data_IF_061074829249
#
_entry.id   IF_061074829249
#
_cell.length_a   1.000
_cell.length_b   1.000
_cell.length_c   1.000
_cell.angle_alpha   90.00
_cell.angle_beta   90.00
_cell.angle_gamma   90.00
#
_symmetry.space_group_name_H-M   'P 1'
#
loop_
_entity.id
_entity.type
_entity.pdbx_description
1 polymer ?
#
# COMPACT_ATOMS: atom_id res chain seq x y z
N UNK A 1 20.85 -4.51 6.66
CA UNK A 1 20.83 -3.87 8.05
C UNK A 1 21.27 -3.80 9.32
N UNK A 2 20.06 -4.31 9.77
CA UNK A 2 20.27 -4.26 11.30
C UNK A 2 20.86 -5.40 11.67
N UNK A 3 20.48 -6.83 10.76
CA UNK A 3 21.85 -7.86 11.48
C UNK A 3 23.23 -7.56 10.55
N UNK A 4 23.83 -6.12 10.05
CA UNK A 4 24.89 -6.20 9.91
C UNK A 4 25.28 -4.73 10.79
N UNK A 5 24.45 -4.19 11.53
CA UNK A 5 24.64 -3.47 12.98
C UNK A 5 24.64 -1.80 11.99
N UNK A 6 24.26 -2.20 10.84
CA UNK A 6 24.54 -0.52 9.88
C UNK A 6 22.84 0.10 10.61
N UNK A 7 22.24 -0.08 11.11
CA UNK A 7 21.16 0.73 11.71
C UNK A 7 20.44 0.00 13.40
N UNK A 8 19.62 0.23 14.65
CA UNK A 8 19.62 -0.25 15.53
C UNK A 8 18.11 -0.76 15.07
N UNK A 9 16.97 -0.15 14.29
CA UNK A 9 16.25 -0.44 14.05
C UNK A 9 15.42 -0.67 12.79
N UNK A 10 14.37 -1.54 12.20
CA UNK A 10 13.56 -1.81 11.49
C UNK A 10 12.57 -0.97 11.23
N UNK A 11 11.63 -0.53 10.06
CA UNK A 11 10.87 0.25 9.73
C UNK A 11 9.74 -0.28 10.14
N UNK A 12 8.63 0.55 11.18
CA UNK A 12 6.98 -0.42 10.74
C UNK A 12 6.41 -0.63 9.28
N UNK A 13 6.16 -1.34 8.90
CA UNK A 13 5.56 -1.54 7.34
C UNK A 13 4.07 -1.45 7.39
N UNK A 14 3.91 -0.35 6.80
CA UNK A 14 2.46 -0.22 6.55
C UNK A 14 1.54 -0.70 4.99
N UNK A 15 0.58 -1.49 4.51
CA UNK A 15 0.51 -2.34 3.69
C UNK A 15 -1.02 -1.52 3.00
N UNK A 16 -1.16 -1.51 1.57
CA UNK A 16 -2.54 -1.07 1.56
C UNK A 16 -2.46 -1.53 0.10
N UNK A 17 -3.98 -1.80 -0.12
CA UNK A 17 -4.62 -2.45 -1.29
C UNK A 17 -5.89 -1.65 -1.69
N UNK A 18 -6.50 -1.55 -2.69
CA UNK A 18 -7.93 -0.89 -3.16
C UNK A 18 -8.59 -1.76 -2.07
N UNK A 19 -9.75 -1.17 -2.24
CA UNK A 19 -11.17 -2.26 -1.65
C UNK A 19 -11.82 -3.36 -2.71
N UNK A 20 -11.87 -3.00 -4.16
CA UNK A 20 -12.29 -4.24 -5.37
C UNK A 20 -11.39 -4.85 -5.04
N UNK A 21 -9.87 -4.67 -4.57
CA UNK A 21 -8.70 -5.99 -4.68
C UNK A 21 -7.65 -5.96 -3.50
N UNK A 22 -8.66 -6.49 -2.60
CA UNK A 22 -7.54 -6.66 -1.60
C UNK A 22 -7.23 -7.95 -0.79
N UNK A 23 -6.71 -8.98 -1.14
CA UNK A 23 -6.75 -9.92 -0.66
C UNK A 23 -5.46 -10.30 0.34
N UNK A 24 -4.78 -9.01 0.84
CA UNK A 24 -3.26 -9.43 1.71
C UNK A 24 -4.20 -8.38 2.82
N UNK A 25 -4.92 -7.79 2.54
CA UNK A 25 -5.40 -6.82 3.73
C UNK A 25 -6.64 -7.92 4.34
N UNK A 26 -7.44 -8.41 3.86
CA UNK A 26 -8.31 -9.42 4.01
C UNK A 26 -7.95 -10.71 4.52
N UNK A 27 -6.72 -11.05 4.43
CA UNK A 27 -5.75 -12.46 5.06
C UNK A 27 -5.18 -11.35 6.57
N UNK A 28 -4.70 -10.05 6.53
CA UNK A 28 -4.03 -9.62 7.93
C UNK A 28 -5.10 -9.06 8.96
N UNK A 29 -6.42 -8.68 8.68
CA UNK A 29 -7.48 -8.09 9.12
C UNK A 29 -8.09 -9.93 10.11
N UNK A 30 -8.66 -10.57 8.50
CA UNK A 30 -8.63 -12.08 9.19
C UNK A 30 -7.79 -12.66 10.33
N UNK A 31 -6.47 -12.76 10.79
CA UNK A 31 -5.81 -13.05 11.29
C UNK A 31 -4.93 -15.02 10.26
N UNK A 32 -5.44 -14.52 8.67
CA UNK A 32 -5.27 -16.15 8.37
C UNK A 32 -3.83 -15.95 7.96
N UNK A 33 -2.83 -16.99 7.15
CA UNK A 33 -1.45 -17.39 7.25
C UNK A 33 -1.80 -17.29 5.73
N UNK A 34 -2.55 -17.84 5.11
CA UNK A 34 -3.05 -18.03 3.52
C UNK A 34 -3.47 -16.57 3.01
N UNK A 35 -3.19 -16.96 1.82
CA UNK A 35 -3.62 -15.72 0.93
C UNK A 35 -5.07 -16.37 0.12
N UNK A 36 -6.33 -15.80 0.15
CA UNK A 36 -7.11 -16.11 -0.56
C UNK A 36 -7.50 -15.18 -1.70
N UNK A 37 -7.42 -15.57 -3.15
CA UNK A 37 -7.51 -15.11 -4.20
C UNK A 37 -9.31 -14.36 -4.65
N UNK A 38 -8.77 -13.34 -4.93
CA UNK A 38 -9.95 -11.93 -5.38
C UNK A 38 -10.44 -12.36 -6.63
N UNK A 39 -11.78 -13.62 -6.95
CA UNK A 39 -11.79 -13.95 -8.56
C UNK A 39 -11.78 -12.70 -9.53
N UNK A 40 -12.46 -11.78 -9.19
CA UNK A 40 -13.06 -10.40 -9.98
C UNK A 40 -12.21 -9.37 -9.51
N UNK A 41 -10.94 -8.84 -9.10
CA UNK A 41 -10.38 -7.77 -8.69
C UNK A 41 -10.62 -6.62 -9.82
N UNK A 42 -11.32 -5.40 -9.15
CA UNK A 42 -11.40 -4.07 -9.94
C UNK A 42 -10.85 -3.35 -8.92
N UNK A 43 -10.45 -2.24 -9.79
CA UNK A 43 -9.99 -1.37 -9.37
C UNK A 43 -9.36 -0.50 -9.96
N UNK A 44 -9.48 1.31 -10.43
CA UNK A 44 -8.97 2.28 -11.13
C UNK A 44 -7.33 2.10 -10.91
N UNK A 45 -6.44 1.65 -9.74
CA UNK A 45 -5.04 1.23 -9.66
C UNK A 45 -4.50 -0.17 -10.40
N UNK A 46 -4.82 -0.27 -11.96
CA UNK A 46 -4.52 -1.10 -12.82
C UNK A 46 -3.11 -1.82 -11.97
N UNK A 47 -2.03 -1.29 -11.88
CA UNK A 47 -0.76 -1.88 -11.51
C UNK A 47 -0.97 -2.77 -10.30
N UNK A 48 -1.88 -2.38 -9.47
CA UNK A 48 -2.27 -3.35 -8.20
C UNK A 48 -3.32 -4.23 -8.36
N UNK A 49 -3.96 -4.34 -9.40
CA UNK A 49 -5.22 -4.92 -9.82
C UNK A 49 -4.81 -6.52 -9.48
N UNK A 50 -4.38 -7.00 -8.61
CA UNK A 50 -3.92 -8.09 -8.86
C UNK A 50 -4.38 -9.30 -7.58
N UNK A 51 -5.63 -10.18 -7.98
CA UNK A 51 -6.05 -10.91 -7.31
C UNK A 51 -5.91 -12.37 -6.37
N UNK A 52 -4.51 -12.49 -7.20
CA UNK A 52 -3.59 -13.51 -5.94
C UNK A 52 -2.19 -13.05 -6.47
N UNK A 53 -1.93 -12.35 -5.51
CA UNK A 53 -0.66 -12.13 -5.19
C UNK A 53 0.89 -13.02 -5.05
N UNK A 54 1.59 -13.21 -6.25
CA UNK A 54 2.22 -14.49 -5.89
C UNK A 54 3.75 -14.14 -4.45
N UNK A 55 3.91 -13.25 -4.22
CA UNK A 55 4.54 -12.47 -3.30
C UNK A 55 3.70 -12.37 -1.86
N UNK A 56 2.56 -12.38 -1.81
CA UNK A 56 1.19 -12.46 -0.63
C UNK A 56 1.54 -12.89 0.22
N UNK A 57 2.17 -13.90 0.65
CA UNK A 57 2.30 -14.17 2.04
C UNK A 57 3.79 -13.93 2.63
N UNK A 58 4.40 -13.60 1.52
CA UNK A 58 6.04 -12.41 1.75
C UNK A 58 5.76 -11.36 2.55
N UNK A 59 4.45 -10.72 1.81
CA UNK A 59 4.31 -9.40 2.42
C UNK A 59 3.16 -9.48 3.36
N UNK A 60 2.52 -10.73 3.66
CA UNK A 60 2.02 -10.72 4.91
C UNK A 60 3.04 -10.80 5.92
N UNK A 61 3.95 -11.93 5.59
CA UNK A 61 4.85 -11.82 6.97
C UNK A 61 5.86 -10.85 7.45
N UNK A 62 6.10 -10.21 6.03
CA UNK A 62 6.56 -8.62 6.59
C UNK A 62 5.88 -7.55 7.82
N UNK A 63 4.68 -7.43 7.01
CA UNK A 63 3.64 -6.95 7.58
C UNK A 63 3.67 -7.26 9.31
N UNK A 64 3.37 -8.40 9.65
CA UNK A 64 3.53 -9.13 11.02
C UNK A 64 5.10 -9.02 11.85
N UNK A 65 6.13 -9.30 11.00
CA UNK A 65 6.80 -9.35 11.73
C UNK A 65 7.79 -7.36 11.73
N UNK A 66 7.33 -6.57 10.82
CA UNK A 66 7.56 -5.21 11.41
C UNK A 66 6.70 -4.84 12.58
N UNK A 67 5.62 -5.73 13.28
CA UNK A 67 4.70 -4.68 14.02
C UNK A 67 4.10 -4.16 13.18
N UNK A 68 3.59 -4.01 12.08
CA UNK A 68 3.05 -3.03 10.94
C UNK A 68 1.69 -4.01 10.79
N UNK A 69 0.68 -3.37 9.85
CA UNK A 69 -0.56 -3.13 9.81
C UNK A 69 -0.87 -3.07 7.89
N UNK A 70 -2.07 -3.44 7.37
CA UNK A 70 -2.54 -3.48 6.14
C UNK A 70 -4.09 -2.74 6.56
N UNK A 71 -4.39 -1.89 5.58
CA UNK A 71 -5.71 -1.54 5.24
C UNK A 71 -6.07 -1.41 3.97
N UNK A 72 -7.43 -0.94 3.43
CA UNK A 72 -8.32 -1.03 2.40
C UNK A 72 -8.13 0.43 2.06
N UNK A 73 -8.14 0.97 0.70
CA UNK A 73 -8.58 2.24 0.41
C UNK A 73 -9.69 2.08 -0.87
N UNK A 74 -10.37 3.00 -0.51
CA UNK A 74 -11.66 2.94 -1.92
C UNK A 74 -10.89 4.21 -3.25
N UNK A 75 -11.13 3.40 -4.81
CA UNK A 75 -10.65 3.71 -5.42
C UNK A 75 -10.72 5.86 -5.54
N UNK A 76 -11.76 6.25 -4.82
CA UNK A 76 -11.73 7.38 -4.72
C UNK A 76 -10.51 8.08 -3.79
N UNK A 77 -10.28 7.62 -2.40
CA UNK A 77 -9.08 7.96 -2.07
C UNK A 77 -8.04 7.99 -2.34
N UNK A 78 -7.59 7.07 -3.72
CA UNK A 78 -6.48 6.75 -4.47
C UNK A 78 -6.29 7.60 -5.14
N UNK A 79 -7.72 7.94 -6.02
CA UNK A 79 -7.70 9.38 -6.98
C UNK A 79 -7.30 10.82 -6.23
N UNK A 80 -8.33 11.04 -5.12
CA UNK A 80 -8.43 12.01 -4.38
C UNK A 80 -6.36 12.17 -3.91
N UNK A 81 -5.54 11.30 -3.81
CA UNK A 81 -4.16 11.65 -3.66
C UNK A 81 -3.22 11.81 -4.44
N UNK A 82 -3.23 11.54 -5.93
CA UNK A 82 -2.99 11.60 -7.01
C UNK A 82 -2.91 12.39 -7.83
N UNK A 83 -4.38 13.72 -7.24
CA UNK A 83 -4.86 14.97 -7.97
C UNK A 83 -4.06 15.78 -6.46
N UNK A 84 -4.14 15.19 -5.50
CA UNK A 84 -3.40 16.35 -4.49
C UNK A 84 -1.61 16.48 -4.58
N UNK A 85 -1.23 14.99 -5.05
CA UNK A 85 0.39 14.83 -5.21
C UNK A 85 0.49 15.99 -6.33
N UNK A 86 -0.25 15.64 -7.53
CA UNK A 86 0.17 16.66 -8.80
C UNK A 86 -0.24 18.09 -8.11
N UNK A 87 -0.97 18.43 -7.67
CA UNK A 87 -1.28 19.78 -7.47
C UNK A 87 -0.59 20.84 -6.03
N UNK A 88 -0.19 19.94 -5.26
CA UNK A 88 0.59 20.31 -3.78
C UNK A 88 2.33 20.21 -4.40
N UNK A 89 2.63 18.96 -4.72
CA UNK A 89 4.05 18.40 -4.45
C UNK A 89 4.58 18.85 -6.24
N UNK A 90 3.88 18.84 -6.85
CA UNK A 90 4.39 18.90 -8.43
C UNK A 90 4.72 17.48 -9.01
N UNK A 91 4.07 16.29 -8.30
CA UNK A 91 4.47 15.08 -8.86
C UNK A 91 2.98 14.14 -9.41
N UNK A 92 3.59 14.17 -10.75
CA UNK A 92 2.38 13.41 -11.42
C UNK A 92 3.11 11.65 -11.07
N UNK A 93 1.91 10.75 -10.75
CA UNK A 93 2.04 9.79 -10.38
C UNK A 93 0.61 9.04 -10.83
N UNK A 94 1.10 7.87 -11.61
CA UNK A 94 -0.18 6.50 -11.66
C UNK A 94 -1.06 6.58 -10.47
N UNK A 95 -2.35 6.13 -10.42
CA UNK A 95 -3.18 5.65 -9.68
C UNK A 95 -2.49 5.13 -8.25
N UNK A 96 -1.91 3.72 -8.67
CA UNK A 96 -1.26 2.68 -8.05
C UNK A 96 -0.04 3.07 -7.59
N UNK A 97 0.71 4.38 -8.00
CA UNK A 97 1.67 5.34 -7.76
C UNK A 97 1.45 6.08 -6.36
N UNK A 98 -0.22 6.26 -6.13
CA UNK A 98 -0.77 6.94 -4.63
C UNK A 98 -1.07 6.36 -3.81
N UNK A 99 -1.42 5.37 -4.12
CA UNK A 99 -1.75 4.51 -3.07
C UNK A 99 -1.34 4.72 -1.27
N UNK A 100 0.50 4.74 -1.18
CA UNK A 100 0.51 4.92 0.04
C UNK A 100 0.79 6.47 0.86
N UNK A 101 -0.03 7.25 -0.34
CA UNK A 101 0.07 8.45 0.06
C UNK A 101 -1.59 8.77 0.37
N UNK A 102 -2.48 8.05 -0.10
CA UNK A 102 -4.03 7.91 0.15
C UNK A 102 -3.48 7.23 1.66
N UNK A 103 -2.96 6.46 2.13
CA UNK A 103 -3.36 5.13 3.14
C UNK A 103 -2.54 6.06 4.27
N UNK A 104 -1.78 7.07 3.68
CA UNK A 104 -1.12 8.12 5.02
C UNK A 104 -2.47 8.85 5.38
N UNK A 105 -2.60 9.83 4.18
CA UNK A 105 -4.08 11.20 4.69
C UNK A 105 -5.01 10.01 5.54
N UNK A 106 -5.23 8.67 4.98
CA UNK A 106 -6.32 8.40 5.71
C UNK A 106 -5.97 7.77 7.09
N UNK A 107 -4.84 7.72 7.52
CA UNK A 107 -4.32 6.88 8.91
C UNK A 107 -3.36 7.46 9.46
N UNK A 108 -3.14 9.38 9.22
CA UNK A 108 -2.32 10.22 9.53
C UNK A 108 -1.85 10.15 10.81
N UNK A 109 -3.21 9.95 11.94
CA UNK A 109 -3.59 10.32 13.19
C UNK A 109 -3.28 9.53 13.70
N UNK A 110 -2.99 8.09 13.11
CA UNK A 110 -1.88 6.69 13.76
C UNK A 110 -0.59 6.43 13.66
N UNK A 111 -0.17 7.28 12.28
CA UNK A 111 1.29 6.97 12.20
C UNK A 111 1.85 7.98 13.16
N UNK A 112 2.88 7.59 13.38
CA UNK A 112 3.69 8.71 13.91
C UNK A 112 5.27 8.91 13.64
N UNK A 113 6.08 9.72 13.75
CA UNK A 113 7.44 9.65 13.77
C UNK A 113 7.57 9.58 12.27
N UNK A 114 8.29 9.68 11.49
CA UNK A 114 9.07 9.96 10.40
C UNK A 114 8.36 8.58 9.71
N UNK A 115 7.39 9.29 8.37
CA UNK A 115 7.00 8.28 7.17
C UNK A 115 7.44 8.77 6.11
N UNK A 116 7.39 7.56 5.47
CA UNK A 116 8.23 7.07 4.16
C UNK A 116 7.17 6.78 3.25
N UNK A 117 6.70 7.37 2.16
CA UNK A 117 5.30 7.24 1.75
C UNK A 117 5.87 6.84 -0.01
N UNK A 118 5.82 5.62 -0.61
CA UNK A 118 6.76 5.47 -1.99
C UNK A 118 5.95 5.09 -2.77
N UNK A 119 6.28 6.03 -3.87
CA UNK A 119 5.64 6.23 -5.47
C UNK A 119 5.86 5.16 -6.37
N UNK A 120 5.51 4.40 -6.69
CA UNK A 120 5.39 3.22 -7.50
C UNK A 120 6.14 3.45 -9.02
N UNK A 121 5.22 4.30 -9.41
CA UNK A 121 5.14 4.93 -11.07
C UNK A 121 4.53 6.19 -11.54
N UNK A 122 5.22 6.83 -12.90
CA UNK A 122 4.87 8.14 -13.05
C UNK A 122 3.61 7.79 -13.94
N UNK A 123 2.88 9.18 -13.83
CA UNK A 123 1.94 9.54 -13.87
C UNK A 123 1.55 9.18 -15.53
N UNK A 124 2.74 9.27 -16.91
CA UNK A 124 2.80 9.58 -18.11
C UNK A 124 2.30 7.81 -18.30
N UNK A 125 2.10 6.68 -17.85
CA UNK A 125 1.86 5.16 -18.06
C UNK A 125 0.30 5.15 -18.32
N UNK A 126 -0.40 6.08 -17.91
CA UNK A 126 -2.11 6.41 -17.84
C UNK A 126 -2.71 6.94 -19.01
N UNK A 127 -1.40 7.77 -20.15
CA UNK A 127 -2.04 8.51 -21.00
C UNK A 127 -2.33 7.46 -22.51
#
# INVERSE_FOLDING_TARGET
MKTLGLTSKIPTLVGFQSEGCSPIVNSYKNNQDSIKPVKSPRTVATAIECGDPIDGKKALIALRKSGGFAEALSDREILNAQVLLAREEGLFVEPSGAVSVAGYLKLKSKLGGKVVCVLTGHGLKDL
#
